data_IF_498419387765
#
_entry.id   IF_498419387765
#
_cell.length_a   1.000
_cell.length_b   1.000
_cell.length_c   1.000
_cell.angle_alpha   90.00
_cell.angle_beta   90.00
_cell.angle_gamma   90.00
#
_symmetry.space_group_name_H-M   'P 1'
#
loop_
_entity.id
_entity.type
_entity.pdbx_description
1 polymer ?
#
# COMPACT_ATOMS: atom_id res chain seq x y z
N UNK A 1 2.80 53.72 -45.43
CA UNK A 1 1.69 53.27 -44.00
C UNK A 1 2.16 51.44 -44.44
N UNK A 2 2.34 51.10 -43.32
CA UNK A 2 1.83 51.11 -41.73
C UNK A 2 0.89 49.27 -41.97
N UNK A 3 1.34 48.68 -41.32
CA UNK A 3 0.77 47.48 -40.62
C UNK A 3 -0.32 46.30 -41.22
N UNK A 4 -0.76 44.95 -41.05
CA UNK A 4 -0.41 44.66 -39.96
C UNK A 4 0.23 42.99 -40.17
N UNK A 5 1.49 42.62 -39.88
CA UNK A 5 1.75 40.83 -39.94
C UNK A 5 0.49 40.46 -38.96
N UNK A 6 0.28 39.27 -39.41
CA UNK A 6 -0.43 38.30 -38.97
C UNK A 6 -0.47 37.51 -37.95
N UNK A 7 -0.18 38.39 -36.73
CA UNK A 7 0.59 37.79 -35.55
C UNK A 7 -0.57 36.43 -35.14
N UNK A 8 0.28 35.45 -34.43
CA UNK A 8 0.08 34.32 -33.73
C UNK A 8 -0.76 33.99 -32.98
N UNK A 9 -2.05 33.58 -33.04
CA UNK A 9 -2.70 33.29 -31.92
C UNK A 9 -2.97 31.78 -31.91
N UNK A 10 -1.41 31.03 -31.68
CA UNK A 10 -1.61 29.49 -31.33
C UNK A 10 -1.47 29.65 -29.02
N UNK A 11 -2.72 28.92 -29.45
CA UNK A 11 -3.21 29.18 -27.93
C UNK A 11 -1.99 28.03 -27.19
N UNK A 12 -0.79 27.88 -26.66
CA UNK A 12 -0.30 27.33 -26.04
C UNK A 12 -0.89 26.85 -24.65
N UNK A 13 -0.49 25.27 -24.98
CA UNK A 13 -0.72 24.46 -23.81
C UNK A 13 -1.51 24.68 -22.11
N UNK A 14 -2.66 24.20 -22.39
CA UNK A 14 -3.19 24.07 -21.06
C UNK A 14 -2.19 23.38 -20.16
N UNK A 15 -2.00 24.39 -19.05
CA UNK A 15 -0.91 23.82 -18.00
C UNK A 15 -1.46 22.71 -17.24
N UNK A 16 -1.39 21.36 -17.10
CA UNK A 16 -1.88 20.36 -16.68
C UNK A 16 -1.51 20.33 -15.07
N UNK A 17 -2.11 20.54 -14.10
CA UNK A 17 -2.40 21.20 -13.15
C UNK A 17 -0.58 20.50 -12.50
N UNK A 18 0.00 21.27 -11.82
CA UNK A 18 1.17 20.77 -10.14
C UNK A 18 -0.19 20.51 -9.32
N UNK A 19 -0.20 18.89 -9.62
CA UNK A 19 -0.39 18.44 -8.42
C UNK A 19 -0.45 18.77 -7.17
N UNK A 20 -1.25 19.44 -6.58
CA UNK A 20 -1.01 20.52 -4.70
C UNK A 20 -1.12 19.06 -3.82
N UNK A 21 -0.01 19.81 -3.03
CA UNK A 21 0.19 19.27 -1.85
C UNK A 21 -1.22 19.15 -0.57
N UNK A 22 -2.10 17.77 -0.34
CA UNK A 22 -3.26 17.78 0.52
C UNK A 22 -3.58 18.81 1.38
N UNK A 23 -4.20 18.88 1.44
CA UNK A 23 -4.89 19.63 2.63
C UNK A 23 -5.77 19.60 3.76
N UNK A 24 -6.23 18.21 3.07
CA UNK A 24 -7.77 17.52 4.24
C UNK A 24 -7.16 16.24 4.18
N UNK A 25 -5.87 15.57 3.39
CA UNK A 25 -5.23 14.18 3.72
C UNK A 25 -5.86 13.41 2.67
N UNK A 26 -6.63 13.91 1.00
CA UNK A 26 -7.09 13.55 0.35
C UNK A 26 -6.12 13.13 -0.74
N UNK A 27 -5.77 12.13 -1.43
CA UNK A 27 -4.79 12.06 -2.87
C UNK A 27 -5.62 11.51 -3.92
N UNK A 28 -4.68 12.00 -5.01
CA UNK A 28 -5.52 11.31 -6.05
C UNK A 28 -6.53 11.78 -6.74
N UNK A 29 -7.35 11.34 -7.38
CA UNK A 29 -8.88 11.60 -7.74
C UNK A 29 -8.59 12.94 -8.95
N UNK A 30 -9.96 13.05 -9.37
CA UNK A 30 -10.44 14.44 -10.14
C UNK A 30 -9.00 15.37 -9.98
N UNK A 31 -9.01 15.79 -8.67
CA UNK A 31 -7.90 16.89 -7.96
C UNK A 31 -6.65 16.55 -8.35
N UNK A 32 -6.36 15.17 -8.34
CA UNK A 32 -4.80 15.15 -8.66
C UNK A 32 -3.90 15.44 -7.67
N UNK A 33 -4.32 15.40 -6.53
CA UNK A 33 -3.64 16.41 -5.13
C UNK A 33 -2.69 14.83 -4.60
N UNK A 34 -1.67 15.36 -4.21
CA UNK A 34 -0.25 14.76 -3.88
C UNK A 34 -0.47 14.33 -2.21
N UNK A 35 0.11 13.92 -1.46
CA UNK A 35 0.50 13.25 0.06
C UNK A 35 2.05 14.15 0.51
N UNK A 36 2.59 13.44 -0.94
CA UNK A 36 3.94 14.79 -0.72
C UNK A 36 3.93 16.40 0.18
N UNK A 37 4.56 16.05 1.25
CA UNK A 37 5.32 17.65 2.08
C UNK A 37 3.66 17.78 3.30
N UNK A 38 2.58 16.92 3.04
CA UNK A 38 2.03 17.14 4.16
C UNK A 38 1.74 16.59 4.84
N UNK A 39 1.17 17.35 6.16
CA UNK A 39 1.15 16.50 7.69
C UNK A 39 0.56 15.44 7.67
N UNK A 40 -0.09 14.84 6.82
CA UNK A 40 -0.75 13.87 7.11
C UNK A 40 -0.11 12.52 6.76
N UNK A 41 1.09 12.59 6.10
CA UNK A 41 2.36 11.66 5.89
C UNK A 41 2.11 12.11 3.94
N UNK A 42 3.78 11.36 3.94
CA UNK A 42 3.50 11.52 2.12
C UNK A 42 3.11 10.41 1.22
N UNK A 43 2.75 9.12 1.96
CA UNK A 43 2.21 8.01 0.97
C UNK A 43 0.58 8.19 0.78
N UNK A 44 0.18 8.07 -0.80
CA UNK A 44 -1.24 7.69 -1.19
C UNK A 44 -1.61 6.56 -1.19
N UNK A 45 -2.75 6.09 -0.46
CA UNK A 45 -3.06 4.51 -0.09
C UNK A 45 -4.41 4.46 -1.26
N UNK A 46 -4.09 3.55 -1.80
CA UNK A 46 -5.37 2.76 -2.32
C UNK A 46 -6.40 2.97 -2.42
N UNK A 47 -7.38 4.22 -1.14
CA UNK A 47 -8.65 4.22 -0.93
C UNK A 47 -8.32 5.88 -1.01
N UNK A 48 -6.72 6.71 -1.64
CA UNK A 48 -7.38 8.23 -2.40
C UNK A 48 -6.79 9.14 -0.32
N UNK A 49 -6.48 8.37 0.64
CA UNK A 49 -5.96 9.30 1.31
C UNK A 49 -4.48 8.95 1.69
N UNK A 50 -4.16 9.84 2.72
CA UNK A 50 -2.78 10.43 2.58
C UNK A 50 -2.02 9.85 3.91
N UNK A 51 -1.35 9.25 4.29
CA UNK A 51 -0.71 8.48 5.55
C UNK A 51 1.23 7.99 5.68
N UNK A 52 1.29 7.65 6.34
CA UNK A 52 2.75 7.54 6.83
C UNK A 52 2.71 5.85 7.09
N UNK A 53 2.14 4.69 7.32
CA UNK A 53 1.55 3.40 7.86
C UNK A 53 1.94 2.43 6.59
N UNK A 54 2.41 1.32 6.82
CA UNK A 54 2.57 0.93 6.02
C UNK A 54 1.19 0.20 5.12
N UNK A 55 -0.18 0.49 5.25
CA UNK A 55 -1.31 0.46 4.33
C UNK A 55 -1.55 1.48 3.59
N UNK A 56 -0.76 2.64 4.50
CA UNK A 56 -1.14 4.08 2.99
C UNK A 56 0.71 4.15 2.10
N UNK A 57 1.84 3.55 2.48
CA UNK A 57 2.97 3.07 2.03
C UNK A 57 3.24 1.96 0.80
N UNK A 58 2.62 0.93 1.39
CA UNK A 58 3.09 -0.21 0.41
C UNK A 58 1.62 -1.18 -0.46
N UNK A 59 0.70 -1.24 0.80
CA UNK A 59 -0.52 -1.93 0.07
C UNK A 59 -1.23 -0.91 -1.42
N UNK A 60 -0.45 -1.35 -2.19
CA UNK A 60 -1.53 -0.41 -3.53
C UNK A 60 -1.34 1.17 -3.70
N UNK A 61 -0.19 1.55 -3.05
CA UNK A 61 -0.10 2.68 -2.94
C UNK A 61 0.14 3.73 -4.74
N UNK A 62 -0.09 4.76 -4.36
CA UNK A 62 -0.95 5.81 -5.87
C UNK A 62 0.56 5.89 -5.70
N UNK A 63 1.37 5.78 -6.53
CA UNK A 63 2.95 6.40 -6.47
C UNK A 63 2.76 7.62 -7.55
N UNK A 64 2.00 7.67 -8.28
CA UNK A 64 1.35 9.23 -9.04
C UNK A 64 1.31 10.08 -7.56
N UNK A 65 0.64 10.07 -6.73
CA UNK A 65 0.05 10.73 -5.77
C UNK A 65 0.62 10.69 -4.44
N UNK A 66 2.05 9.82 -4.29
CA UNK A 66 2.72 10.32 -2.96
C UNK A 66 4.02 9.20 -3.40
N UNK A 67 4.39 9.31 -1.98
CA UNK A 67 5.91 8.07 -1.89
C UNK A 67 5.76 7.12 -1.44
N UNK A 68 5.26 6.19 -2.03
CA UNK A 68 4.88 5.25 -2.11
C UNK A 68 6.68 4.46 -2.27
N UNK A 69 6.03 3.59 -0.63
CA UNK A 69 7.58 2.78 -0.48
C UNK A 69 7.53 1.75 -1.82
N UNK A 70 7.88 1.49 -3.03
CA UNK A 70 7.59 0.89 -3.85
C UNK A 70 8.73 -0.33 -3.42
N UNK A 71 8.08 -1.76 -3.44
CA UNK A 71 8.52 -3.03 -3.04
C UNK A 71 9.86 -3.20 -2.46
N UNK A 72 10.50 -2.24 -1.64
CA UNK A 72 11.46 -1.87 -1.30
C UNK A 72 11.70 -1.67 0.20
N UNK A 73 10.59 -1.39 0.98
CA UNK A 73 10.06 -2.38 2.30
C UNK A 73 9.66 -3.50 1.58
N UNK A 74 10.31 -4.31 1.47
CA UNK A 74 10.18 -6.19 1.77
C UNK A 74 9.85 -6.13 3.09
N UNK A 75 8.51 -6.39 4.02
CA UNK A 75 8.41 -6.89 5.46
C UNK A 75 9.90 -7.08 5.89
N UNK A 76 10.26 -6.61 7.22
CA UNK A 76 11.21 -7.42 7.62
C UNK A 76 11.43 -9.18 6.94
N UNK A 77 12.52 -9.14 6.60
CA UNK A 77 12.35 -10.54 6.02
C UNK A 77 11.87 -11.34 6.98
N UNK A 78 10.78 -12.35 6.66
CA UNK A 78 10.10 -13.76 7.38
C UNK A 78 11.13 -13.76 8.34
N UNK A 79 11.17 -14.77 9.48
CA UNK A 79 12.01 -15.10 10.47
C UNK A 79 12.74 -16.07 9.75
N UNK A 80 13.94 -16.69 9.29
CA UNK A 80 14.53 -17.84 8.79
C UNK A 80 13.64 -18.95 8.62
N UNK A 81 12.60 -19.16 9.36
CA UNK A 81 11.55 -20.37 9.53
C UNK A 81 10.60 -20.05 9.05
N UNK A 82 10.35 -19.03 7.83
CA UNK A 82 9.05 -18.61 7.47
C UNK A 82 8.92 -19.14 5.79
N UNK A 83 8.29 -20.02 5.62
CA UNK A 83 7.61 -20.62 4.62
C UNK A 83 6.91 -19.42 3.54
N UNK A 84 6.79 -19.57 2.18
CA UNK A 84 5.71 -18.78 1.72
C UNK A 84 5.65 -17.46 1.56
N UNK A 85 4.92 -16.75 0.40
CA UNK A 85 4.36 -15.58 0.08
C UNK A 85 3.77 -14.72 1.22
N UNK A 86 3.94 -13.16 1.13
CA UNK A 86 2.50 -12.90 2.25
C UNK A 86 1.55 -13.12 1.55
N UNK A 87 0.58 -13.37 2.74
CA UNK A 87 -1.23 -13.32 2.15
C UNK A 87 -1.74 -12.38 1.70
N UNK A 88 -1.92 -12.57 0.36
CA UNK A 88 -3.10 -11.75 -0.31
C UNK A 88 -4.40 -11.74 0.16
N UNK A 89 -4.77 -13.12 1.13
CA UNK A 89 -6.65 -12.54 1.26
C UNK A 89 -7.21 -13.12 2.68
N UNK A 90 -5.88 -13.40 3.32
CA UNK A 90 -5.85 -13.50 4.65
C UNK A 90 -5.91 -15.13 5.16
N UNK A 91 -5.75 -15.65 4.13
CA UNK A 91 -4.73 -17.55 3.65
C UNK A 91 -4.20 -17.29 4.14
N UNK A 92 -3.84 -18.74 4.95
CA UNK A 92 -2.18 -18.79 5.47
C UNK A 92 -1.89 -20.71 5.29
N UNK A 93 -0.65 -20.41 5.34
CA UNK A 93 0.01 -22.20 5.51
C UNK A 93 -0.31 -22.81 4.08
N UNK A 94 0.41 -23.95 3.95
CA UNK A 94 0.28 -25.07 2.92
C UNK A 94 -0.95 -25.52 2.39
N UNK A 95 -2.13 -25.42 4.01
CA UNK A 95 -2.82 -26.61 3.65
C UNK A 95 -4.26 -25.21 3.27
N UNK A 96 -5.86 -26.00 3.33
CA UNK A 96 -7.30 -25.24 2.66
C UNK A 96 -7.53 -24.07 2.25
N UNK A 97 -6.20 -24.34 0.60
CA UNK A 97 -6.58 -23.65 -0.36
C UNK A 97 -5.85 -22.44 -0.28
N UNK A 98 -4.54 -22.22 0.66
CA UNK A 98 -3.50 -21.04 0.24
C UNK A 98 -2.91 -21.69 -0.40
N UNK A 99 -2.85 -21.76 -1.99
CA UNK A 99 -2.10 -22.67 -2.77
C UNK A 99 -0.68 -22.03 -3.07
N UNK A 100 0.43 -22.61 -2.28
CA UNK A 100 1.91 -22.16 -2.35
C UNK A 100 2.39 -21.59 -1.00
N UNK A 101 1.75 -21.49 0.11
CA UNK A 101 2.40 -21.45 1.26
C UNK A 101 2.30 -19.80 1.34
N UNK A 102 1.36 -19.47 2.17
CA UNK A 102 1.29 -17.98 2.79
C UNK A 102 1.35 -17.76 4.36
N UNK A 103 1.91 -16.47 4.62
CA UNK A 103 2.27 -16.55 5.69
C UNK A 103 1.37 -14.99 5.96
N UNK A 104 1.41 -14.74 7.38
CA UNK A 104 0.29 -13.48 8.17
C UNK A 104 1.56 -13.00 8.65
N UNK A 105 3.28 -12.55 8.65
CA UNK A 105 3.85 -11.71 9.54
C UNK A 105 3.02 -10.48 8.40
N UNK A 106 3.11 -9.44 9.46
CA UNK A 106 3.14 -8.17 8.68
C UNK A 106 1.55 -7.56 8.11
N UNK A 107 0.42 -8.86 8.46
CA UNK A 107 -0.57 -8.72 7.63
C UNK A 107 -1.53 -7.87 8.38
N UNK A 108 -2.50 -7.31 7.50
CA UNK A 108 -3.75 -6.47 8.38
C UNK A 108 -4.68 -7.21 8.91
N UNK A 109 -4.54 -8.82 8.83
CA UNK A 109 -5.21 -9.11 9.20
C UNK A 109 -4.91 -9.94 10.64
N UNK A 110 -3.68 -9.96 11.01
CA UNK A 110 -3.10 -9.94 12.27
C UNK A 110 -1.70 -11.12 12.27
N UNK A 111 -0.81 -11.37 12.85
CA UNK A 111 0.56 -12.04 12.71
C UNK A 111 0.97 -13.15 13.05
N UNK A 112 -0.54 -13.72 13.14
CA UNK A 112 -0.41 -15.68 13.32
C UNK A 112 -1.30 -16.06 12.53
N UNK A 113 -1.09 -17.33 12.17
CA UNK A 113 -1.24 -18.32 11.24
C UNK A 113 -2.02 -19.32 11.86
N UNK A 114 -3.54 -19.36 12.44
CA UNK A 114 -4.25 -20.24 12.64
C UNK A 114 -4.25 -21.58 12.12
N UNK A 115 -4.39 -22.63 13.05
CA UNK A 115 -5.03 -23.85 12.32
C UNK A 115 -5.51 -24.55 11.05
N UNK A 116 -6.49 -23.23 11.07
CA UNK A 116 -7.41 -23.66 9.78
C UNK A 116 -6.95 -22.62 9.07
N UNK A 117 -5.71 -22.35 8.80
CA UNK A 117 -5.40 -21.61 7.51
C UNK A 117 -5.65 -20.09 7.08
N UNK A 118 -6.34 -19.17 8.20
CA UNK A 118 -6.57 -17.95 8.52
C UNK A 118 -5.82 -17.02 9.17
N UNK A 119 -4.93 -16.00 8.87
CA UNK A 119 -4.62 -15.31 9.47
C UNK A 119 -5.38 -14.27 10.28
N UNK A 120 -4.67 -14.35 11.39
CA UNK A 120 -5.21 -12.92 12.63
C UNK A 120 -4.43 -12.73 13.93
N UNK A 121 -5.21 -12.25 14.90
CA UNK A 121 -4.18 -11.94 16.24
C UNK A 121 -5.42 -12.61 17.11
N UNK A 122 -4.77 -12.57 18.57
CA UNK A 122 -4.98 -13.11 19.63
C UNK A 122 -4.98 -14.88 19.60
N UNK A 123 -5.47 -15.43 20.87
CA UNK A 123 -4.96 -16.64 21.60
C UNK A 123 -5.90 -17.74 20.15
N UNK A 124 -7.14 -17.47 19.52
CA UNK A 124 -7.51 -18.09 18.75
C UNK A 124 -6.63 -18.50 17.43
N UNK A 125 -6.08 -17.61 17.30
CA UNK A 125 -4.89 -17.64 15.97
C UNK A 125 -3.81 -17.89 16.23
N UNK A 126 -3.15 -17.56 17.50
CA UNK A 126 -1.86 -17.66 17.96
C UNK A 126 -1.48 -18.69 18.89
N UNK A 127 -2.51 -18.84 19.44
CA UNK A 127 -1.96 -20.22 20.42
C UNK A 127 -2.45 -21.62 19.73
N UNK A 128 -2.88 -22.50 20.24
CA UNK A 128 -2.88 -23.71 20.53
C UNK A 128 -2.74 -24.53 18.66
N UNK A 129 -2.25 -24.69 18.24
CA UNK A 129 -1.82 -25.39 16.85
C UNK A 129 -1.93 -24.12 15.77
N UNK A 130 -1.22 -23.01 16.11
CA UNK A 130 -0.88 -22.02 15.15
C UNK A 130 0.35 -22.48 14.30
N UNK A 131 0.45 -22.23 13.45
CA UNK A 131 1.55 -22.63 12.16
C UNK A 131 2.50 -21.65 12.27
N UNK A 132 3.98 -22.17 13.13
CA UNK A 132 4.98 -21.33 13.24
C UNK A 132 5.72 -20.63 11.91
N UNK A 133 5.82 -21.36 10.62
CA UNK A 133 6.25 -21.24 9.37
C UNK A 133 5.91 -20.41 8.91
N UNK A 134 4.51 -19.93 9.25
CA UNK A 134 3.27 -19.15 8.61
C UNK A 134 3.20 -17.98 9.29
N UNK A 135 3.24 -17.34 10.80
CA UNK A 135 3.39 -16.52 11.68
C UNK A 135 3.67 -17.01 12.89
N UNK A 136 3.13 -15.63 13.53
CA UNK A 136 4.21 -15.84 15.18
C UNK A 136 3.03 -16.46 15.99
N UNK A 137 3.23 -17.67 16.58
CA UNK A 137 2.59 -17.75 17.60
C UNK A 137 3.22 -17.98 18.91
N UNK A 138 2.06 -18.56 19.63
CA UNK A 138 2.33 -17.93 20.87
C UNK A 138 1.64 -18.76 22.60
#
# INVERSE_FOLDING_TARGET
MRLTSFSVLSIFATSIAASGTSKDGKCGGYDGLTCKGSGFGDCCSQYGWCGSTIHHCSNRCQSKFGDCKGDTASPPSPPSSSSGKASPNGRCGDAHGAGGGFHCFWSQWGNCCSQYGYCGSGSVYCGVKCQPEFGKCN
#
